data_IF_073362050991
#
_entry.id   IF_073362050991
#
_cell.length_a   1.000
_cell.length_b   1.000
_cell.length_c   1.000
_cell.angle_alpha   90.00
_cell.angle_beta   90.00
_cell.angle_gamma   90.00
#
_symmetry.space_group_name_H-M   'P 1'
#
loop_
_entity.id
_entity.type
_entity.pdbx_description
1 polymer ?
#
# COMPACT_ATOMS: atom_id res chain seq x y z
N UNK A 1 32.13 4.31 8.96
CA UNK A 1 31.08 4.17 7.40
C UNK A 1 30.62 4.83 6.83
N UNK A 2 30.48 4.89 5.99
CA UNK A 2 30.05 5.67 5.08
C UNK A 2 28.40 5.08 4.58
N UNK A 3 27.48 6.29 5.66
CA UNK A 3 26.07 5.99 5.44
C UNK A 3 25.91 5.73 3.76
N UNK A 4 25.46 4.62 3.39
CA UNK A 4 24.48 4.95 2.33
C UNK A 4 23.24 6.06 2.37
N UNK A 5 22.96 6.20 0.88
CA UNK A 5 21.79 7.46 0.62
C UNK A 5 20.70 6.45 0.93
N UNK A 6 19.68 6.79 1.56
CA UNK A 6 18.70 6.72 1.76
C UNK A 6 17.79 6.09 0.79
N UNK A 7 16.70 4.81 0.22
CA UNK A 7 16.44 4.92 -0.79
C UNK A 7 14.65 5.35 -0.21
N UNK A 8 13.81 5.58 -0.77
CA UNK A 8 12.13 6.01 -0.60
C UNK A 8 11.79 5.16 -0.06
N UNK A 9 12.06 3.96 -0.70
CA UNK A 9 11.36 2.90 -0.43
C UNK A 9 11.55 2.15 0.86
N UNK A 10 12.59 2.78 1.34
CA UNK A 10 12.70 1.89 2.65
C UNK A 10 11.99 2.27 3.86
N UNK A 11 11.50 3.45 3.29
CA UNK A 11 10.37 3.82 4.49
C UNK A 11 9.07 2.97 4.43
N UNK A 12 8.47 2.13 3.54
CA UNK A 12 7.25 1.70 3.20
C UNK A 12 7.80 0.07 4.04
N UNK A 13 9.17 -0.12 3.07
CA UNK A 13 9.54 -1.52 3.45
C UNK A 13 9.97 -1.66 5.43
N UNK A 14 10.24 -0.54 5.86
CA UNK A 14 10.30 -0.45 7.63
C UNK A 14 9.10 -0.99 8.37
N UNK A 15 7.94 0.29 7.92
CA UNK A 15 6.23 0.20 7.94
C UNK A 15 6.00 -0.88 7.85
N UNK A 16 6.29 -1.60 6.73
CA UNK A 16 5.18 -3.16 6.61
C UNK A 16 6.28 -4.01 7.54
N UNK A 17 7.50 -4.13 7.44
CA UNK A 17 8.23 -4.71 8.51
C UNK A 17 7.80 -4.70 10.21
N UNK A 18 7.51 -2.79 10.58
CA UNK A 18 6.95 -2.68 11.97
C UNK A 18 5.51 -3.34 12.25
N UNK A 19 4.81 -3.78 10.77
CA UNK A 19 3.50 -4.06 10.72
C UNK A 19 3.38 -5.38 10.90
N UNK A 20 4.34 -6.04 11.19
CA UNK A 20 4.61 -7.32 11.28
C UNK A 20 4.83 -8.46 9.77
N UNK A 21 5.49 -7.74 9.04
CA UNK A 21 6.02 -8.27 7.67
C UNK A 21 6.92 -9.28 8.36
N UNK A 22 7.49 -10.68 7.99
CA UNK A 22 8.48 -11.48 7.75
C UNK A 22 8.87 -11.81 6.95
N UNK A 23 8.15 -11.44 5.57
CA UNK A 23 8.56 -11.68 4.01
C UNK A 23 7.96 -10.61 3.21
N UNK A 24 8.97 -10.10 2.56
CA UNK A 24 8.99 -9.43 1.44
C UNK A 24 9.20 -9.34 0.25
N UNK A 25 7.90 -9.50 -0.60
CA UNK A 25 7.85 -9.43 -1.72
C UNK A 25 7.74 -8.67 -3.11
N UNK A 26 8.79 -7.71 -3.41
CA UNK A 26 8.75 -6.80 -4.22
C UNK A 26 8.55 -7.29 -6.00
N UNK A 27 7.77 -6.95 -6.18
CA UNK A 27 7.29 -6.99 -7.76
C UNK A 27 7.81 -5.84 -8.36
N UNK A 28 8.76 -5.87 -9.50
CA UNK A 28 9.38 -5.26 -10.23
C UNK A 28 9.41 -5.50 -12.19
N UNK A 29 9.96 -4.07 -12.11
CA UNK A 29 10.08 -4.57 -13.50
C UNK A 29 11.25 -5.09 -14.37
N UNK A 30 11.34 -5.91 -15.27
CA UNK A 30 12.51 -6.32 -16.13
C UNK A 30 13.97 -5.47 -15.82
N UNK A 31 14.20 -4.56 -15.89
CA UNK A 31 15.15 -3.17 -15.78
C UNK A 31 15.49 -3.16 -14.88
N UNK A 32 14.38 -3.25 -13.65
CA UNK A 32 15.09 -2.28 -12.15
C UNK A 32 15.70 -3.68 -11.13
N UNK A 33 16.70 -4.00 -11.45
CA UNK A 33 17.53 -4.78 -11.08
C UNK A 33 18.58 -4.45 -10.47
N UNK A 34 18.71 -2.74 -9.96
CA UNK A 34 19.02 -2.26 -9.16
C UNK A 34 18.47 -2.45 -7.98
N UNK A 35 17.37 -3.07 -7.70
CA UNK A 35 16.30 -2.62 -6.25
C UNK A 35 16.85 -4.06 -5.64
N UNK A 36 17.33 -5.61 -7.05
CA UNK A 36 17.56 -6.39 -6.04
C UNK A 36 19.33 -6.55 -5.66
N UNK A 37 20.10 -5.52 -6.20
CA UNK A 37 21.30 -5.01 -6.16
C UNK A 37 21.12 -4.33 -4.32
N UNK A 38 20.50 -3.33 -3.98
CA UNK A 38 20.07 -2.91 -3.14
C UNK A 38 19.56 -3.52 -2.02
N UNK A 39 18.66 -4.40 -2.15
CA UNK A 39 17.97 -4.98 -1.19
C UNK A 39 18.40 -6.27 -0.45
N UNK A 40 19.18 -7.01 -1.69
CA UNK A 40 19.64 -8.43 -1.43
C UNK A 40 18.61 -9.36 -1.04
N UNK A 41 18.17 -10.56 -0.51
CA UNK A 41 17.58 -11.94 -0.14
C UNK A 41 17.22 -11.53 1.25
N UNK A 42 17.29 -10.34 2.41
CA UNK A 42 16.55 -9.87 3.15
C UNK A 42 17.25 -8.11 3.55
N UNK A 43 15.98 -7.56 4.24
CA UNK A 43 15.98 -6.76 5.09
C UNK A 43 15.72 -6.70 6.47
N UNK A 44 16.51 -6.01 7.33
CA UNK A 44 16.71 -6.59 8.82
C UNK A 44 16.20 -8.46 8.76
N UNK A 45 15.10 -7.94 9.83
CA UNK A 45 14.48 -10.24 10.00
C UNK A 45 13.83 -10.22 9.37
N UNK A 46 13.43 -10.08 7.70
CA UNK A 46 12.42 -10.44 6.75
C UNK A 46 13.26 -11.11 5.61
N UNK A 47 12.65 -11.65 4.98
CA UNK A 47 12.96 -12.74 4.10
C UNK A 47 12.49 -11.61 2.23
N UNK A 48 13.68 -11.21 1.52
CA UNK A 48 13.22 -10.51 0.63
C UNK A 48 13.03 -11.53 -0.71
N UNK A 49 11.97 -11.67 -1.33
CA UNK A 49 11.57 -12.18 -2.84
C UNK A 49 11.48 -11.04 -3.91
N UNK A 50 11.61 -11.10 -5.14
CA UNK A 50 11.43 -10.03 -6.06
C UNK A 50 10.81 -11.28 -7.07
N UNK A 51 9.55 -10.54 -7.71
CA UNK A 51 8.58 -10.85 -8.37
C UNK A 51 8.66 -10.32 -9.97
N UNK A 52 8.86 -10.31 -11.21
CA UNK A 52 8.81 -9.71 -12.31
C UNK A 52 7.69 -9.42 -12.81
N UNK A 53 6.88 -7.75 -13.11
CA UNK A 53 5.74 -7.57 -13.63
C UNK A 53 6.60 -7.65 -15.33
N UNK A 54 6.71 -8.01 -16.33
CA UNK A 54 6.95 -7.73 -17.51
C UNK A 54 6.70 -6.72 -18.06
N UNK A 55 5.39 -6.01 -18.06
CA UNK A 55 4.84 -4.58 -18.55
C UNK A 55 4.09 -3.69 -17.58
N UNK A 56 4.06 -2.84 -17.51
CA UNK A 56 3.49 -2.18 -16.25
C UNK A 56 1.89 -1.98 -16.84
N UNK A 57 1.16 -3.17 -16.27
CA UNK A 57 -0.65 -3.48 -16.49
C UNK A 57 -1.50 -2.73 -15.18
N UNK A 58 -0.76 -2.16 -14.01
CA UNK A 58 -1.68 -1.36 -13.29
C UNK A 58 -0.96 -2.11 -11.84
N UNK A 59 -1.58 -1.74 -11.08
CA UNK A 59 -1.40 -1.94 -9.73
C UNK A 59 -1.60 -3.00 -9.40
N UNK A 60 -2.79 -3.85 -9.71
CA UNK A 60 -3.82 -4.95 -9.57
C UNK A 60 -2.75 -6.12 -9.95
N UNK A 61 -2.37 -5.88 -11.48
CA UNK A 61 -1.78 -6.90 -12.10
C UNK A 61 -0.39 -7.02 -10.89
N UNK A 62 0.32 -6.04 -10.70
CA UNK A 62 1.88 -6.23 -9.76
C UNK A 62 1.33 -6.51 -8.38
N UNK A 63 0.29 -6.79 -7.80
CA UNK A 63 -0.17 -6.89 -6.38
C UNK A 63 -0.25 -8.55 -6.95
N UNK A 64 -1.05 -8.95 -7.70
CA UNK A 64 -1.66 -10.01 -8.12
C UNK A 64 -0.19 -11.17 -8.59
N UNK A 65 0.77 -10.71 -8.95
CA UNK A 65 2.19 -11.35 -9.32
C UNK A 65 2.73 -11.72 -7.90
N UNK A 66 2.17 -11.75 -6.97
CA UNK A 66 2.73 -12.34 -5.59
C UNK A 66 1.67 -13.78 -5.47
N UNK A 67 0.48 -13.92 -6.25
CA UNK A 67 -0.26 -14.88 -5.32
C UNK A 67 0.51 -16.51 -5.58
N UNK A 68 1.11 -16.85 -6.26
CA UNK A 68 0.94 -18.36 -6.23
C UNK A 68 2.37 -18.12 -5.25
N UNK A 69 2.58 -17.48 -4.09
CA UNK A 69 3.56 -17.56 -3.15
C UNK A 69 3.03 -17.04 -2.15
N UNK A 70 1.54 -16.78 -1.72
CA UNK A 70 0.82 -15.93 -0.93
C UNK A 70 -0.21 -17.55 -0.49
N UNK A 71 -0.09 -17.84 0.71
CA UNK A 71 -0.78 -19.07 1.47
C UNK A 71 -2.55 -18.53 1.85
N UNK A 72 -3.43 -19.20 1.72
CA UNK A 72 -4.82 -18.47 2.17
C UNK A 72 -4.93 -18.21 3.72
N UNK A 73 -3.93 -18.58 4.34
CA UNK A 73 -3.51 -18.62 5.68
C UNK A 73 -2.74 -17.29 6.24
N UNK A 74 -2.30 -17.15 5.09
CA UNK A 74 -1.28 -16.13 5.68
C UNK A 74 -1.94 -14.63 5.40
N UNK A 75 -1.31 -13.81 6.03
CA UNK A 75 -1.78 -12.47 5.52
C UNK A 75 -1.08 -11.66 4.63
N UNK A 76 -1.74 -10.67 4.20
CA UNK A 76 -0.78 -9.83 3.33
C UNK A 76 -1.39 -8.44 3.54
N UNK A 77 -0.22 -7.58 3.57
CA UNK A 77 -0.04 -5.98 3.57
C UNK A 77 0.90 -5.55 1.95
N UNK A 78 -0.12 -4.38 1.65
CA UNK A 78 0.82 -3.57 0.92
C UNK A 78 0.92 -2.09 0.42
N UNK A 79 1.86 -1.52 1.04
CA UNK A 79 2.16 -0.38 0.62
C UNK A 79 3.05 0.01 -0.95
N UNK A 80 2.94 1.17 -1.09
CA UNK A 80 3.87 1.97 -2.05
C UNK A 80 5.02 2.56 -2.15
N UNK A 81 6.06 1.96 -3.16
CA UNK A 81 7.49 2.32 -3.11
C UNK A 81 7.85 3.83 -2.60
N UNK A 82 6.97 4.39 -3.24
CA UNK A 82 7.29 5.74 -3.80
C UNK A 82 6.71 6.71 -2.47
N UNK A 83 6.13 6.27 -1.13
CA UNK A 83 5.40 6.97 -0.12
C UNK A 83 6.09 6.62 0.98
N UNK A 84 5.84 7.88 1.82
CA UNK A 84 6.43 8.19 3.22
C UNK A 84 5.18 8.06 4.06
N UNK A 85 4.39 7.80 5.40
CA UNK A 85 3.95 8.05 6.09
C UNK A 85 4.09 8.12 7.72
N UNK A 86 3.02 8.64 8.26
CA UNK A 86 3.18 8.73 9.54
C UNK A 86 1.70 8.45 10.54
N UNK A 87 1.73 7.58 11.85
CA UNK A 87 2.67 6.83 12.30
C UNK A 87 3.00 5.65 11.75
N UNK A 88 4.84 5.38 11.96
CA UNK A 88 4.85 4.36 11.55
C UNK A 88 4.72 2.87 11.59
N UNK A 89 4.23 3.09 12.75
CA UNK A 89 3.76 1.61 13.02
C UNK A 89 1.86 1.38 12.48
N UNK A 90 1.52 2.86 11.69
CA UNK A 90 0.06 2.76 11.96
C UNK A 90 -0.49 1.13 11.14
N UNK A 91 0.07 0.21 10.44
CA UNK A 91 -0.36 -0.78 10.05
C UNK A 91 -0.96 -2.00 11.24
N UNK A 92 -0.10 -1.46 12.18
CA UNK A 92 -0.57 -2.34 13.68
C UNK A 92 -2.16 -2.21 13.74
N UNK A 93 -2.79 -0.66 13.67
CA UNK A 93 -4.19 0.08 13.99
C UNK A 93 -5.13 -1.27 13.20
N UNK A 94 -4.62 -2.05 12.06
CA UNK A 94 -5.65 -2.38 11.38
C UNK A 94 -6.02 -3.71 11.69
N UNK A 95 -7.03 -4.46 11.96
CA UNK A 95 -7.85 -5.45 11.59
C UNK A 95 -7.28 -6.79 11.25
N UNK A 96 -6.57 -7.98 11.79
CA UNK A 96 -5.89 -8.89 10.80
C UNK A 96 -7.47 -10.10 9.98
N UNK A 97 -8.38 -10.11 10.46
CA UNK A 97 -9.29 -10.57 10.24
C UNK A 97 -10.28 -10.26 8.93
N UNK A 98 -9.91 -9.23 8.39
CA UNK A 98 -10.79 -8.54 6.93
C UNK A 98 -9.66 -7.57 6.08
N UNK A 99 -10.55 -7.35 4.93
CA UNK A 99 -9.77 -6.27 4.38
C UNK A 99 -9.54 -4.98 5.08
N UNK A 100 -8.67 -4.21 5.40
CA UNK A 100 -8.35 -2.97 6.11
C UNK A 100 -7.74 -2.36 5.73
N UNK A 101 -8.14 -0.77 5.17
CA UNK A 101 -7.49 0.29 4.54
C UNK A 101 -6.92 0.97 5.75
N UNK A 102 -5.57 1.47 5.81
CA UNK A 102 -4.71 2.52 6.34
C UNK A 102 -5.06 3.78 5.91
N UNK A 103 -5.89 4.71 6.57
CA UNK A 103 -6.68 5.48 6.07
C UNK A 103 -5.69 7.15 6.87
N UNK A 104 -5.83 8.12 5.23
CA UNK A 104 -4.74 9.15 5.98
C UNK A 104 -5.67 10.73 5.55
N UNK A 105 -5.76 12.02 5.92
CA UNK A 105 -6.43 13.36 5.95
C UNK A 105 -5.38 13.46 4.66
N UNK A 106 -5.98 13.66 3.53
CA UNK A 106 -5.80 14.23 2.52
C UNK A 106 -5.96 15.89 1.96
N UNK A 107 -5.05 16.98 1.90
CA UNK A 107 -5.63 18.47 1.98
C UNK A 107 -6.17 18.14 0.75
N UNK A 108 -5.07 17.56 -0.43
CA UNK A 108 -5.80 17.55 -2.13
C UNK A 108 -6.26 15.92 -2.17
N UNK A 109 -7.18 15.63 -2.07
CA UNK A 109 -7.62 14.22 -1.99
C UNK A 109 -8.29 13.72 -3.57
N UNK A 110 -8.37 15.06 -4.45
CA UNK A 110 -8.35 14.57 -5.80
C UNK A 110 -7.33 13.40 -6.34
N UNK A 111 -6.32 13.85 -6.20
CA UNK A 111 -5.07 13.23 -6.23
C UNK A 111 -4.80 11.89 -6.15
N UNK A 112 -5.74 11.28 -5.58
CA UNK A 112 -5.34 10.11 -4.57
C UNK A 112 -6.88 9.12 -4.56
N UNK A 113 -6.87 8.27 -4.40
CA UNK A 113 -7.93 7.04 -4.08
C UNK A 113 -8.64 7.61 -2.53
N UNK A 114 -9.58 8.04 -2.75
CA UNK A 114 -10.96 8.01 -1.82
C UNK A 114 -11.82 7.36 -1.03
N UNK A 115 -11.89 7.21 -0.02
CA UNK A 115 -12.26 6.20 1.03
C UNK A 115 -13.52 6.86 1.49
N UNK A 116 -14.84 6.61 0.42
CA UNK A 116 -15.77 6.74 1.53
C UNK A 116 -16.44 5.33 2.42
N UNK A 117 -16.34 5.97 3.74
CA UNK A 117 -16.90 4.91 4.50
C UNK A 117 -18.30 5.33 5.28
N UNK A 118 -18.78 4.14 6.15
CA UNK A 118 -19.71 4.55 7.59
C UNK A 118 -19.03 5.50 8.97
N UNK A 119 -19.83 5.82 9.49
CA UNK A 119 -19.14 6.02 10.71
C UNK A 119 -18.76 5.15 11.35
N UNK A 120 -19.18 3.45 10.74
CA UNK A 120 -18.61 2.44 11.44
C UNK A 120 -17.04 1.99 10.80
N UNK A 121 -17.00 2.90 9.77
CA UNK A 121 -15.67 2.61 9.36
C UNK A 121 -16.00 1.81 8.21
N UNK A 122 -16.84 0.97 7.92
CA UNK A 122 -17.21 0.23 6.84
C UNK A 122 -17.47 0.82 5.55
N UNK A 123 -15.97 0.37 4.44
CA UNK A 123 -16.08 0.92 3.37
C UNK A 123 -17.29 1.08 2.45
N UNK A 124 -17.74 2.26 1.95
CA UNK A 124 -18.93 2.14 1.16
C UNK A 124 -18.73 1.97 -0.41
N UNK A 125 -17.50 2.98 -1.12
CA UNK A 125 -16.97 2.60 -2.09
C UNK A 125 -15.58 3.03 -2.22
N UNK A 126 -15.00 3.21 -3.00
CA UNK A 126 -12.96 3.87 -3.30
C UNK A 126 -13.11 4.52 -4.49
N UNK A 127 -13.45 5.88 -4.49
CA UNK A 127 -13.54 6.95 -5.72
C UNK A 127 -11.76 6.88 -5.95
N UNK A 128 -11.64 6.35 -7.23
CA UNK A 128 -10.23 6.29 -8.00
C UNK A 128 -10.05 7.98 -8.17
N UNK A 129 -8.98 8.14 -8.10
CA UNK A 129 -9.13 10.25 -8.35
C UNK A 129 -9.99 10.98 -8.81
N UNK A 130 -10.77 11.02 -7.65
CA UNK A 130 -11.88 11.83 -8.34
C UNK A 130 -12.09 13.49 -8.37
N UNK A 131 -12.66 13.94 -9.35
CA UNK A 131 -12.74 15.47 -9.57
C UNK A 131 -13.74 16.09 -8.51
N UNK A 132 -14.41 15.24 -7.86
CA UNK A 132 -15.68 15.52 -6.90
C UNK A 132 -15.58 14.40 -5.51
N UNK A 133 -14.38 14.40 -4.90
CA UNK A 133 -14.31 13.72 -3.50
C UNK A 133 -15.10 13.74 -2.61
N UNK A 134 -15.54 12.60 -2.13
CA UNK A 134 -17.08 12.60 -1.59
C UNK A 134 -16.36 12.76 0.10
N UNK A 135 -15.01 12.60 0.07
CA UNK A 135 -14.23 12.44 1.43
C UNK A 135 -13.08 13.02 1.39
N UNK A 136 -12.50 13.24 2.70
CA UNK A 136 -10.24 13.62 2.64
C UNK A 136 -9.84 12.77 2.98
N UNK A 137 -10.24 11.20 3.41
CA UNK A 137 -9.94 10.17 3.46
C UNK A 137 -8.94 9.56 2.13
N UNK A 138 -7.76 9.41 2.47
CA UNK A 138 -7.31 8.61 1.09
C UNK A 138 -6.47 7.07 1.96
N UNK A 139 -6.61 6.29 0.70
CA UNK A 139 -5.54 4.98 1.63
C UNK A 139 -4.23 5.20 1.34
N UNK A 140 -3.77 4.67 2.06
CA UNK A 140 -1.82 4.53 1.62
C UNK A 140 -1.42 3.00 2.20
N UNK A 141 -2.26 2.41 2.88
CA UNK A 141 -1.41 1.27 3.06
C UNK A 141 -2.73 0.46 3.13
N UNK A 142 -2.73 -1.02 3.00
CA UNK A 142 -4.11 -2.04 3.53
C UNK A 142 -3.52 -3.69 3.55
N UNK A 143 -4.30 -4.17 4.71
CA UNK A 143 -3.63 -5.44 4.73
C UNK A 143 -5.39 -6.21 4.65
N UNK A 144 -5.08 -7.72 4.20
CA UNK A 144 -5.91 -8.48 4.41
C UNK A 144 -5.54 -9.90 4.48
N UNK A 145 -6.45 -11.08 4.83
CA UNK A 145 -6.28 -12.27 5.35
C UNK A 145 -5.92 -12.65 3.77
N UNK A 146 -5.31 -13.62 3.91
CA UNK A 146 -4.94 -14.89 2.22
C UNK A 146 -6.09 -14.99 2.02
N UNK A 147 -7.04 -15.59 2.58
CA UNK A 147 -8.22 -15.83 1.36
C UNK A 147 -9.03 -14.70 1.07
N UNK A 148 -9.14 -13.64 1.54
CA UNK A 148 -9.54 -12.54 0.83
C UNK A 148 -8.80 -12.26 -0.04
N UNK A 149 -7.26 -11.95 -0.23
CA UNK A 149 -6.57 -11.43 -1.04
C UNK A 149 -6.72 -12.72 -2.30
N UNK A 150 -6.90 -13.94 -2.05
CA UNK A 150 -7.38 -15.06 -3.54
C UNK A 150 -8.53 -14.48 -3.48
N UNK A 151 -9.41 -14.46 -2.90
CA UNK A 151 -11.04 -14.23 -3.46
C UNK A 151 -10.62 -12.67 -4.21
N UNK A 152 -10.17 -11.85 -4.15
CA UNK A 152 -9.74 -10.36 -5.28
C UNK A 152 -9.24 -11.07 -6.29
N UNK A 153 -8.06 -11.79 -5.91
CA UNK A 153 -7.32 -11.95 -7.40
C UNK A 153 -8.32 -13.24 -8.00
N UNK A 154 -8.83 -14.28 -7.72
CA UNK A 154 -10.00 -14.11 -8.55
C UNK A 154 -11.25 -13.87 -9.17
N UNK A 155 -11.83 -13.08 -8.27
CA UNK A 155 -12.82 -11.80 -9.27
C UNK A 155 -11.75 -11.12 -10.20
N UNK A 156 -10.63 -10.71 -10.27
CA UNK A 156 -9.87 -9.93 -10.79
C UNK A 156 -9.71 -10.54 -12.38
N UNK A 157 -9.76 -12.12 -12.29
CA UNK A 157 -9.71 -12.83 -13.18
C UNK A 157 -10.79 -12.95 -13.85
N UNK A 158 -12.14 -13.37 -13.43
CA UNK A 158 -13.07 -13.65 -13.83
C UNK A 158 -13.09 -12.15 -14.83
N UNK A 159 -13.21 -10.98 -14.18
CA UNK A 159 -12.93 -9.46 -14.70
C UNK A 159 -12.50 -9.46 -15.57
N UNK A 160 -11.86 -10.42 -16.65
CA UNK A 160 -10.59 -10.26 -17.55
C UNK A 160 -9.18 -9.80 -17.05
N UNK A 161 -9.14 -9.18 -16.06
CA UNK A 161 -7.77 -8.66 -15.74
C UNK A 161 -7.81 -6.94 -15.91
N UNK A 162 -9.24 -6.48 -16.10
CA UNK A 162 -9.28 -5.45 -16.51
C UNK A 162 -9.05 -4.40 -15.64
N UNK A 163 -8.88 -4.63 -14.31
CA UNK A 163 -9.26 -3.63 -13.02
C UNK A 163 -7.73 -3.13 -13.17
N UNK A 164 -7.39 -2.10 -13.29
CA UNK A 164 -6.05 -1.40 -13.10
C UNK A 164 -5.79 -1.09 -11.66
N UNK A 165 -7.00 -0.43 -11.27
CA UNK A 165 -6.63 0.25 -9.46
C UNK A 165 -7.47 -0.69 -8.77
N UNK A 166 -6.90 -0.76 -7.27
CA UNK A 166 -7.16 -1.66 -6.25
C UNK A 166 -8.87 -1.05 -5.72
N UNK A 167 -8.82 0.01 -5.79
CA UNK A 167 -10.28 0.77 -5.49
C UNK A 167 -10.93 0.14 -6.92
N UNK A 168 -11.06 0.25 -7.94
CA UNK A 168 -12.52 -0.25 -8.55
C UNK A 168 -12.33 -2.01 -8.38
N UNK A 169 -11.66 -2.56 -8.13
CA UNK A 169 -11.54 -4.38 -7.88
C UNK A 169 -12.17 -4.52 -6.06
N UNK A 170 -11.81 -3.73 -5.50
CA UNK A 170 -12.80 -3.25 -4.49
C UNK A 170 -13.76 -3.17 -4.15
N UNK A 171 -14.40 -1.88 -5.19
CA UNK A 171 -15.83 -1.68 -5.18
C UNK A 171 -16.51 -2.67 -6.07
N UNK A 172 -16.04 -3.59 -6.93
CA UNK A 172 -16.57 -5.09 -7.66
C UNK A 172 -16.91 -5.78 -6.33
N UNK A 173 -15.90 -5.84 -5.36
CA UNK A 173 -15.97 -6.93 -4.44
C UNK A 173 -16.78 -6.59 -3.37
N UNK A 174 -17.13 -5.27 -3.20
CA UNK A 174 -17.88 -4.98 -2.01
C UNK A 174 -19.56 -5.31 -2.87
N UNK A 175 -19.65 -5.09 -3.95
CA UNK A 175 -20.90 -5.42 -4.49
C UNK A 175 -21.22 -7.01 -4.79
N UNK A 176 -20.11 -7.63 -4.45
CA UNK A 176 -20.61 -9.02 -4.50
C UNK A 176 -20.84 -9.90 -3.10
N UNK A 177 -20.99 -8.98 -2.39
CA UNK A 177 -20.54 -9.01 -1.26
C UNK A 177 -19.49 -8.84 -0.06
N UNK A 178 -18.90 -8.37 -0.37
CA UNK A 178 -16.86 -8.31 0.20
C UNK A 178 -17.62 -7.65 1.27
N UNK A 179 -16.93 -6.99 2.40
CA UNK A 179 -16.49 -5.75 3.40
C UNK A 179 -15.19 -5.62 3.73
N UNK A 180 -14.95 -4.36 3.26
CA UNK A 180 -13.90 -4.04 3.71
C UNK A 180 -13.96 -2.78 4.52
N UNK A 181 -12.68 -1.99 5.61
CA UNK A 181 -12.71 -1.32 6.39
C UNK A 181 -11.79 -0.45 6.72
N UNK A 182 -11.81 0.76 6.86
CA UNK A 182 -11.14 2.22 6.75
C UNK A 182 -10.96 2.13 7.83
N UNK A 183 -9.60 2.37 8.63
CA UNK A 183 -9.14 2.97 9.77
C UNK A 183 -8.27 4.36 9.16
N UNK A 184 -8.72 5.64 10.07
CA UNK A 184 -8.63 6.54 10.30
C UNK A 184 -7.03 6.84 11.29
N UNK A 185 -6.02 5.57 11.39
CA UNK A 185 -4.81 5.75 11.67
C UNK A 185 -3.64 6.37 11.45
N UNK A 186 -4.28 6.89 10.51
CA UNK A 186 -3.02 7.69 9.65
C UNK A 186 -2.91 9.32 9.88
N UNK A 187 -1.40 10.28 10.01
CA UNK A 187 -1.74 11.15 10.44
C UNK A 187 -1.00 12.18 9.32
N UNK A 188 -0.23 11.40 8.52
CA UNK A 188 0.70 12.38 7.27
C UNK A 188 0.67 11.40 6.50
N UNK A 189 0.85 11.52 5.16
CA UNK A 189 0.87 10.88 4.08
C UNK A 189 1.54 11.51 2.54
N UNK A 190 2.81 11.41 2.12
CA UNK A 190 3.65 11.90 0.95
C UNK A 190 3.58 10.93 -0.21
N UNK A 191 3.17 11.53 -1.53
CA UNK A 191 3.60 10.84 -2.51
C UNK A 191 5.07 11.15 -3.01
N UNK A 192 6.11 10.71 -3.04
CA UNK A 192 7.43 11.13 -3.23
C UNK A 192 7.59 10.77 -4.78
N UNK A 193 7.08 10.32 -5.44
CA UNK A 193 6.92 10.10 -7.03
C UNK A 193 6.77 12.02 -8.10
N UNK A 194 6.56 13.05 -7.14
CA UNK A 194 6.43 13.98 -7.60
C UNK A 194 7.62 14.84 -7.15
N UNK A 195 7.94 16.03 -8.10
CA UNK A 195 8.78 17.00 -7.20
C UNK A 195 7.99 17.75 -6.19
N UNK A 196 6.75 18.43 -6.01
CA UNK A 196 6.22 18.69 -4.55
C UNK A 196 6.34 17.54 -4.06
N UNK A 197 5.68 16.33 -4.05
CA UNK A 197 5.97 15.57 -2.80
C UNK A 197 6.89 15.35 -2.26
N UNK A 198 8.14 14.85 -3.25
CA UNK A 198 9.20 15.15 -2.59
C UNK A 198 10.29 16.35 -1.79
N UNK A 199 9.76 17.30 -2.14
CA UNK A 199 10.23 19.10 -1.44
C UNK A 199 9.18 18.58 0.23
N UNK A 200 8.01 18.15 -0.05
CA UNK A 200 7.18 18.08 1.31
C UNK A 200 7.83 16.79 2.27
N UNK A 201 8.17 15.60 1.67
CA UNK A 201 8.58 14.75 2.32
C UNK A 201 9.97 15.05 3.24
N UNK A 202 10.92 16.20 2.36
CA UNK A 202 12.03 16.35 3.28
C UNK A 202 11.55 17.45 4.22
N UNK A 203 10.54 18.24 4.12
CA UNK A 203 10.18 18.82 5.43
C UNK A 203 9.71 18.64 6.48
N UNK A 204 8.30 17.05 6.18
CA UNK A 204 8.13 16.13 7.02
C UNK A 204 9.33 15.72 7.83
N UNK A 205 10.36 14.70 7.16
CA UNK A 205 10.84 14.16 7.60
C UNK A 205 12.01 15.19 8.53
N UNK A 206 12.35 16.59 8.30
CA UNK A 206 13.14 17.42 8.72
C UNK A 206 12.35 17.64 10.53
N UNK A 207 10.85 18.18 10.33
CA UNK A 207 10.14 18.47 11.43
C UNK A 207 10.11 17.37 12.47
N UNK A 208 10.35 16.20 11.96
CA UNK A 208 9.88 14.90 12.93
C UNK A 208 11.12 15.08 13.42
N UNK A 209 12.67 14.95 12.78
CA UNK A 209 13.79 14.77 12.91
C UNK A 209 13.97 16.02 14.58
N UNK A 210 13.33 17.19 14.17
CA UNK A 210 13.49 18.13 15.36
C UNK A 210 12.94 17.85 16.57
N UNK A 211 11.36 17.61 16.36
CA UNK A 211 10.47 16.89 17.14
C UNK A 211 10.90 15.70 18.09
N UNK A 212 11.73 14.60 17.95
CA UNK A 212 12.11 14.10 18.31
C UNK A 212 14.05 14.28 19.05
N UNK A 213 14.07 15.23 19.49
CA UNK A 213 15.38 15.50 20.02
C UNK A 213 14.78 16.54 21.50
#
# INVERSE_FOLDING_TARGET
MVERPRAVSEYVVERLTLGGADKLCFVISPTKTDIIRYYGARFEQSSVAFVVQPEPAGLCDAFFRAAPFVGADEPVALGLPDTIWFPEDGLKALPHDRLAFLLFPAANPQVFDVVVHDAAGRVETIQVKPEAPRSNWIWGAFRAPGAVYHQLHDLWLRRGRQDVYVGDLVNAWIVEGGEAVGVRAGESYVDVGTYDGYREAIRLLSSRAEAGR
#
